data_IF_929433954274
#
_entry.id   IF_929433954274
#
_cell.length_a   1.000
_cell.length_b   1.000
_cell.length_c   1.000
_cell.angle_alpha   90.00
_cell.angle_beta   90.00
_cell.angle_gamma   90.00
#
_symmetry.space_group_name_H-M   'P 1'
#
loop_
_entity.id
_entity.type
_entity.pdbx_description
1 polymer ?
#
# COMPACT_ATOMS: atom_id res chain seq x y z
N UNK A 1 6.19 25.46 13.78
CA UNK A 1 6.41 24.01 14.30
C UNK A 1 5.99 22.70 14.08
N UNK A 2 6.22 21.38 13.70
CA UNK A 2 5.60 20.09 13.68
C UNK A 2 4.85 19.79 15.52
N UNK A 3 4.02 19.78 15.27
CA UNK A 3 3.37 19.23 16.66
C UNK A 3 3.52 17.43 16.72
N UNK A 4 4.19 16.65 17.63
CA UNK A 4 3.70 15.40 18.13
C UNK A 4 2.87 14.94 18.98
N UNK A 5 2.19 13.99 17.40
CA UNK A 5 0.65 13.40 18.73
C UNK A 5 0.94 11.90 18.09
N UNK A 6 1.05 11.34 19.38
CA UNK A 6 1.33 9.35 19.64
C UNK A 6 2.96 9.29 18.94
N UNK A 7 3.59 10.24 19.16
CA UNK A 7 5.32 9.97 18.46
C UNK A 7 4.92 9.93 16.81
N UNK A 8 3.67 10.68 16.15
CA UNK A 8 3.85 11.23 14.77
C UNK A 8 3.68 12.32 15.01
N UNK A 9 4.62 12.82 13.48
CA UNK A 9 4.90 14.49 13.54
C UNK A 9 3.90 15.03 12.52
N UNK A 10 3.46 16.31 13.02
CA UNK A 10 1.68 16.54 12.57
C UNK A 10 2.59 18.24 11.88
N UNK A 11 2.32 17.96 10.63
CA UNK A 11 2.76 19.05 10.28
C UNK A 11 2.14 19.60 8.83
N UNK A 12 2.14 21.22 8.51
CA UNK A 12 1.10 21.44 7.45
C UNK A 12 2.30 21.41 6.12
N UNK A 13 2.00 21.86 5.18
CA UNK A 13 2.98 21.65 3.29
C UNK A 13 4.21 20.52 3.41
N UNK A 14 5.17 20.57 2.79
CA UNK A 14 5.78 18.95 2.15
C UNK A 14 6.21 18.80 3.14
N UNK A 15 6.62 17.27 3.52
CA UNK A 15 7.02 16.39 4.48
C UNK A 15 8.88 16.48 4.10
N UNK A 16 9.57 17.09 5.31
CA UNK A 16 10.66 17.88 5.78
C UNK A 16 11.34 16.34 6.49
N UNK A 17 12.95 16.18 6.00
CA UNK A 17 13.69 14.82 6.14
C UNK A 17 13.32 15.65 7.97
N UNK A 18 13.71 16.63 8.42
CA UNK A 18 13.93 16.60 9.99
C UNK A 18 12.64 16.29 10.64
N UNK A 19 11.94 16.40 10.20
CA UNK A 19 10.60 15.99 11.17
C UNK A 19 10.50 14.21 11.68
N UNK A 20 10.95 13.56 10.80
CA UNK A 20 11.43 12.18 11.02
C UNK A 20 12.94 11.61 11.56
N UNK A 21 14.15 12.66 12.32
CA UNK A 21 14.90 12.88 12.95
C UNK A 21 14.49 11.86 14.56
N UNK A 22 13.58 12.36 15.36
CA UNK A 22 13.18 11.67 16.56
C UNK A 22 13.41 10.10 16.28
N UNK A 23 12.77 9.56 15.43
CA UNK A 23 12.81 8.26 14.80
C UNK A 23 13.78 7.70 14.30
N UNK A 24 14.89 8.31 13.65
CA UNK A 24 16.39 8.06 13.80
C UNK A 24 17.03 7.92 14.72
N UNK A 25 17.16 9.17 15.56
CA UNK A 25 17.49 8.89 17.12
C UNK A 25 17.25 7.55 17.96
N UNK A 26 15.67 7.34 17.94
CA UNK A 26 14.82 6.45 18.46
C UNK A 26 15.67 4.96 18.36
N UNK A 27 15.68 4.90 16.93
CA UNK A 27 16.53 3.58 16.19
C UNK A 27 17.82 3.50 16.37
N UNK A 28 18.33 4.67 16.45
CA UNK A 28 20.26 4.40 16.75
C UNK A 28 20.53 4.29 18.32
N UNK A 29 19.53 5.16 19.18
CA UNK A 29 19.99 4.58 20.52
C UNK A 29 19.29 3.43 21.25
N UNK A 30 18.53 2.89 20.34
CA UNK A 30 18.13 1.38 20.97
C UNK A 30 19.50 0.73 20.21
N UNK A 31 20.48 0.54 19.06
CA UNK A 31 21.18 -0.01 18.63
C UNK A 31 22.26 0.21 19.41
N UNK A 32 22.90 1.47 20.09
CA UNK A 32 23.49 1.75 20.64
C UNK A 32 23.51 1.18 22.22
N UNK A 33 22.18 1.15 23.03
CA UNK A 33 22.07 0.09 23.91
C UNK A 33 22.66 -0.60 24.25
N UNK A 34 22.17 -2.28 22.96
CA UNK A 34 22.97 -3.21 22.69
C UNK A 34 24.05 -3.18 22.79
N UNK A 35 24.59 -3.94 23.01
CA UNK A 35 26.12 -4.58 23.37
C UNK A 35 25.98 -5.50 21.96
N UNK A 36 26.58 -4.79 20.97
CA UNK A 36 27.06 -5.01 19.21
C UNK A 36 28.38 -5.74 19.17
N UNK A 37 29.04 -5.43 20.50
CA UNK A 37 30.31 -6.84 20.31
C UNK A 37 29.62 -7.67 20.84
N UNK A 38 28.66 -8.51 21.45
CA UNK A 38 28.35 -9.65 22.01
C UNK A 38 27.25 -10.76 21.66
N UNK A 39 27.11 -9.85 20.19
CA UNK A 39 25.72 -10.29 19.47
C UNK A 39 26.07 -11.10 18.19
N UNK A 40 25.61 -12.22 18.03
CA UNK A 40 26.60 -12.93 17.00
C UNK A 40 25.45 -12.52 15.75
N UNK A 41 26.19 -12.79 14.43
CA UNK A 41 25.46 -12.03 12.84
C UNK A 41 23.93 -12.46 13.41
N UNK A 42 23.75 -13.79 13.15
CA UNK A 42 21.85 -14.25 13.24
C UNK A 42 21.66 -13.69 14.64
N UNK A 43 21.93 -12.86 15.80
CA UNK A 43 21.56 -12.64 16.82
C UNK A 43 20.73 -10.85 16.51
N UNK A 44 22.19 -10.66 15.91
CA UNK A 44 21.69 -8.80 14.86
C UNK A 44 20.71 -9.00 14.06
N UNK A 45 20.55 -10.09 13.40
CA UNK A 45 19.77 -10.30 12.63
C UNK A 45 17.96 -10.42 12.49
N UNK A 46 18.38 -11.06 13.66
CA UNK A 46 17.00 -11.60 14.38
C UNK A 46 15.96 -10.02 14.96
N UNK A 47 17.54 -9.07 16.07
CA UNK A 47 16.85 -7.88 16.64
C UNK A 47 16.13 -6.82 14.93
N UNK A 48 17.41 -6.94 14.54
CA UNK A 48 16.55 -6.38 13.12
C UNK A 48 15.30 -6.00 12.44
N UNK A 49 14.96 -7.82 12.22
CA UNK A 49 13.55 -8.10 12.21
C UNK A 49 12.39 -8.07 13.05
N UNK A 50 12.40 -8.14 14.13
CA UNK A 50 11.79 -8.26 15.53
C UNK A 50 11.65 -7.04 16.07
N UNK A 51 12.57 -6.24 16.05
CA UNK A 51 12.07 -4.96 16.80
C UNK A 51 12.78 -3.72 16.49
N UNK A 52 13.78 -3.37 15.28
CA UNK A 52 13.84 -2.49 14.73
C UNK A 52 12.60 -2.29 13.75
N UNK A 53 12.74 -2.95 12.93
CA UNK A 53 11.61 -3.11 11.76
C UNK A 53 10.02 -2.93 12.26
N UNK A 54 10.10 -2.77 13.42
CA UNK A 54 8.88 -2.78 14.11
C UNK A 54 8.76 -1.26 14.81
N UNK A 55 9.73 -0.86 15.14
CA UNK A 55 9.47 0.37 15.83
C UNK A 55 8.70 1.41 14.50
N UNK A 56 9.04 2.05 13.06
CA UNK A 56 8.67 3.01 12.03
C UNK A 56 7.22 2.51 11.87
N UNK A 57 6.97 1.60 11.95
CA UNK A 57 5.24 0.68 11.38
C UNK A 57 4.38 1.31 11.38
N UNK A 58 4.15 2.32 12.57
CA UNK A 58 2.96 3.10 13.08
C UNK A 58 3.05 4.68 11.56
N UNK A 59 4.13 4.75 11.96
CA UNK A 59 4.50 6.35 11.14
C UNK A 59 4.87 5.83 9.70
N UNK A 60 5.12 4.52 9.35
CA UNK A 60 5.41 4.48 8.00
C UNK A 60 3.89 3.96 7.04
N UNK A 61 2.89 3.60 7.99
CA UNK A 61 1.55 3.36 7.83
C UNK A 61 0.50 4.22 8.19
N UNK A 62 0.84 5.78 8.46
CA UNK A 62 0.09 6.68 7.87
C UNK A 62 0.53 7.85 7.30
N UNK A 63 2.41 7.78 6.89
CA UNK A 63 2.49 9.12 6.18
C UNK A 63 3.67 8.20 5.71
N UNK A 64 3.59 9.58 3.92
CA UNK A 64 4.60 9.36 3.22
C UNK A 64 6.14 9.77 3.48
N UNK A 65 7.14 9.07 3.89
CA UNK A 65 8.32 9.36 4.54
C UNK A 65 9.11 9.81 3.28
N UNK A 66 9.92 10.78 3.46
CA UNK A 66 10.83 10.85 2.20
C UNK A 66 12.15 10.02 2.46
N UNK A 67 12.51 9.67 0.51
CA UNK A 67 13.51 8.12 0.71
C UNK A 67 14.81 8.74 1.21
N UNK A 68 15.01 9.98 1.82
CA UNK A 68 16.15 10.24 2.45
C UNK A 68 16.28 9.87 3.72
N UNK A 69 15.38 9.84 4.14
CA UNK A 69 14.63 9.40 5.88
C UNK A 69 14.93 8.14 6.06
N UNK A 70 14.28 6.71 4.94
CA UNK A 70 14.21 5.89 5.06
C UNK A 70 15.75 5.24 4.00
N UNK A 71 16.56 5.69 3.50
CA UNK A 71 18.09 5.59 3.63
C UNK A 71 18.80 5.34 4.35
N UNK A 72 18.51 6.70 5.42
CA UNK A 72 18.97 6.88 6.45
C UNK A 72 19.02 6.13 7.35
N UNK A 73 17.60 5.43 7.76
CA UNK A 73 17.78 4.79 8.24
C UNK A 73 18.39 2.94 8.29
N UNK A 74 18.38 2.60 6.75
CA UNK A 74 18.72 1.68 6.55
C UNK A 74 19.90 1.47 6.64
N UNK A 75 20.78 2.64 6.43
CA UNK A 75 22.45 2.85 6.38
C UNK A 75 22.48 2.28 7.55
N UNK A 76 21.67 2.77 8.79
CA UNK A 76 21.93 2.41 10.13
C UNK A 76 22.02 1.30 10.44
N UNK A 77 20.97 0.20 9.98
CA UNK A 77 20.56 -0.80 10.02
C UNK A 77 21.56 -1.56 9.68
N UNK A 78 21.87 -1.43 8.43
CA UNK A 78 23.30 -2.20 7.89
C UNK A 78 24.27 -2.09 8.48
N UNK A 79 25.00 -0.95 9.26
CA UNK A 79 26.07 -0.76 9.58
C UNK A 79 26.34 -1.64 11.00
N UNK A 80 24.86 -1.63 11.87
CA UNK A 80 24.05 -2.63 13.06
C UNK A 80 24.87 -3.96 12.82
N UNK A 81 23.64 -4.45 11.52
CA UNK A 81 23.96 -6.12 10.50
C UNK A 81 25.66 -6.78 10.88
N UNK A 82 26.30 -5.27 10.18
CA UNK A 82 27.59 -5.77 9.76
C UNK A 82 28.89 -5.06 10.56
N UNK A 83 28.67 -4.53 11.63
CA UNK A 83 29.53 -4.04 12.91
C UNK A 83 30.26 -5.33 13.26
N UNK A 84 31.23 -4.89 13.76
CA UNK A 84 31.64 -5.89 14.51
C UNK A 84 32.89 -5.68 15.53
N UNK A 85 32.79 -6.03 16.86
CA UNK A 85 33.86 -5.18 18.20
C UNK A 85 34.04 -3.91 18.04
N UNK A 86 32.63 -2.81 17.28
CA UNK A 86 32.86 -1.67 17.89
C UNK A 86 33.72 -0.65 16.33
N UNK A 87 33.92 -1.71 15.35
CA UNK A 87 34.35 -1.21 13.95
C UNK A 87 33.66 -1.49 12.51
N UNK A 88 33.30 -0.33 12.08
CA UNK A 88 32.79 -0.73 10.70
C UNK A 88 33.63 -2.06 9.56
N UNK A 89 33.16 -2.93 9.69
CA UNK A 89 33.39 -3.89 8.74
C UNK A 89 33.19 -3.38 6.91
N UNK A 90 33.27 -4.03 6.16
CA UNK A 90 33.01 -3.86 4.98
C UNK A 90 31.77 -4.61 4.35
N UNK A 91 30.69 -4.04 4.19
CA UNK A 91 29.49 -4.71 3.59
C UNK A 91 29.82 -5.76 2.47
N UNK A 92 29.78 -6.61 2.81
CA UNK A 92 29.75 -7.97 1.59
C UNK A 92 28.79 -8.02 1.04
N UNK A 93 27.47 -7.38 0.86
CA UNK A 93 25.88 -7.71 0.24
C UNK A 93 25.55 -6.57 0.36
N UNK A 94 25.08 -6.11 -0.85
CA UNK A 94 24.59 -4.80 -0.91
C UNK A 94 22.94 -4.63 0.35
N UNK A 95 22.42 -3.71 1.04
CA UNK A 95 21.37 -3.88 1.74
C UNK A 95 19.94 -4.03 0.61
N UNK A 96 20.12 -3.64 -0.01
CA UNK A 96 18.98 -4.23 -1.41
C UNK A 96 18.88 -5.62 -1.71
N UNK A 97 19.80 -6.52 -1.52
CA UNK A 97 19.87 -7.93 -2.01
C UNK A 97 19.95 -8.58 -0.78
N UNK A 98 20.13 -7.76 0.52
CA UNK A 98 19.75 -8.35 1.60
C UNK A 98 18.25 -8.60 2.23
N UNK A 99 17.77 -7.48 1.50
CA UNK A 99 16.22 -7.45 2.12
C UNK A 99 14.86 -8.50 1.26
N UNK A 100 15.74 -9.06 -0.02
CA UNK A 100 14.67 -10.09 -0.74
C UNK A 100 14.64 -11.40 0.50
N UNK A 101 13.55 -12.22 -0.31
CA UNK A 101 12.99 -13.53 0.92
C UNK A 101 14.23 -14.37 0.56
N UNK A 102 14.56 -15.40 1.86
CA UNK A 102 15.27 -16.21 1.43
C UNK A 102 15.44 -17.53 0.23
N UNK A 103 14.39 -17.32 -0.53
CA UNK A 103 13.87 -18.04 -1.64
C UNK A 103 14.62 -17.29 -2.73
N UNK A 104 15.30 -15.82 -3.21
CA UNK A 104 15.27 -15.32 -3.92
C UNK A 104 17.14 -14.62 -3.01
N UNK A 105 17.52 -15.82 -2.48
CA UNK A 105 18.68 -15.60 -1.95
C UNK A 105 19.06 -14.26 -0.99
N UNK A 106 17.89 -13.84 -0.64
CA UNK A 106 18.50 -12.27 0.44
C UNK A 106 18.22 -13.27 1.70
N UNK A 107 18.20 -12.54 3.39
CA UNK A 107 18.22 -12.73 4.10
C UNK A 107 16.71 -12.54 5.15
N UNK A 108 15.78 -11.81 4.27
CA UNK A 108 14.41 -11.96 4.59
C UNK A 108 14.49 -10.53 5.26
N UNK A 109 14.90 -9.59 5.29
CA UNK A 109 14.35 -8.24 6.12
C UNK A 109 13.57 -7.63 5.58
N UNK A 110 12.66 -7.15 5.87
CA UNK A 110 12.06 -5.63 5.24
C UNK A 110 12.37 -4.65 4.46
N UNK A 111 12.62 -4.41 3.33
CA UNK A 111 13.00 -2.72 2.80
C UNK A 111 11.82 -2.07 3.01
N UNK A 112 12.31 -0.67 3.97
CA UNK A 112 11.57 0.31 4.57
C UNK A 112 10.30 0.66 3.71
N UNK A 113 11.04 1.12 2.49
CA UNK A 113 10.42 1.37 1.28
C UNK A 113 9.14 0.78 0.67
N UNK A 114 9.55 -0.29 0.46
CA UNK A 114 8.66 -1.53 -0.30
C UNK A 114 7.33 -1.65 0.81
N UNK A 115 8.07 -1.93 2.31
CA UNK A 115 7.34 -1.79 3.17
C UNK A 115 5.87 -0.72 3.41
N UNK A 116 6.61 0.20 3.50
CA UNK A 116 5.68 1.05 3.58
C UNK A 116 4.50 1.61 2.79
N UNK A 117 4.93 0.84 1.04
CA UNK A 117 4.21 1.07 0.49
C UNK A 117 2.88 -0.33 0.26
N UNK A 118 3.77 -1.40 0.91
CA UNK A 118 2.55 -2.44 1.53
C UNK A 118 1.57 -2.28 2.18
N UNK A 119 2.07 -1.40 3.86
CA UNK A 119 0.91 -0.85 4.65
C UNK A 119 0.03 0.07 4.53
N UNK A 120 0.33 0.76 3.26
CA UNK A 120 -0.34 1.66 2.75
C UNK A 120 -1.37 1.40 1.80
N UNK A 121 -0.78 0.35 1.12
CA UNK A 121 -1.94 -0.37 0.00
C UNK A 121 -2.72 -1.40 1.03
N UNK A 122 -2.25 -1.83 2.02
CA UNK A 122 -3.57 -2.43 2.86
C UNK A 122 -4.55 -1.00 3.33
N UNK A 123 -4.05 -0.30 3.76
CA UNK A 123 -5.12 0.93 4.42
C UNK A 123 -6.10 0.84 2.94
N UNK A 124 -5.51 1.09 1.82
CA UNK A 124 -6.13 1.98 0.69
C UNK A 124 -7.65 0.57 0.56
N UNK A 125 -6.42 -0.65 0.69
CA UNK A 125 -7.73 -1.91 0.43
C UNK A 125 -8.84 -1.80 1.36
N UNK A 126 -8.83 -1.87 2.60
CA UNK A 126 -9.28 -1.91 3.82
C UNK A 126 -10.42 -0.64 3.61
N UNK A 127 -9.95 0.26 2.75
CA UNK A 127 -10.91 1.87 2.37
C UNK A 127 -11.89 1.09 1.37
N UNK A 128 -11.43 0.25 0.39
CA UNK A 128 -12.38 -0.35 -0.61
C UNK A 128 -13.25 -1.37 -0.33
N UNK A 129 -12.99 -1.87 1.07
CA UNK A 129 -13.80 -3.21 1.58
C UNK A 129 -14.69 -2.55 2.01
N UNK A 130 -14.64 -0.86 2.98
CA UNK A 130 -15.51 -0.68 3.49
C UNK A 130 -16.54 -1.20 4.45
N UNK A 131 -15.97 -1.95 4.89
CA UNK A 131 -16.96 -3.31 6.11
C UNK A 131 -16.39 -2.57 7.64
N UNK A 132 -14.87 -1.63 7.53
CA UNK A 132 -14.32 -1.14 8.79
C UNK A 132 -15.00 0.16 9.49
N UNK A 133 -15.24 0.38 10.47
CA UNK A 133 -15.69 1.83 11.01
C UNK A 133 -15.00 3.02 10.56
N UNK A 134 -13.46 2.52 10.74
CA UNK A 134 -12.33 3.41 10.02
C UNK A 134 -12.71 3.45 8.59
N UNK A 135 -13.06 3.18 7.68
CA UNK A 135 -13.56 2.70 6.35
C UNK A 135 -14.85 3.49 5.89
N UNK A 136 -15.85 3.73 6.79
CA UNK A 136 -17.09 4.54 7.07
C UNK A 136 -16.66 5.80 7.28
N UNK A 137 -16.29 6.30 8.08
CA UNK A 137 -15.49 7.73 8.75
C UNK A 137 -14.80 8.69 7.46
N UNK A 138 -13.94 7.65 7.25
CA UNK A 138 -12.81 8.20 5.98
C UNK A 138 -13.57 7.99 4.65
N UNK A 139 -14.33 7.56 4.11
CA UNK A 139 -15.64 7.63 3.31
C UNK A 139 -16.61 8.94 3.74
N UNK A 140 -16.91 9.10 4.58
CA UNK A 140 -17.50 10.25 4.90
C UNK A 140 -16.86 11.58 4.47
N UNK A 141 -15.86 11.64 4.84
CA UNK A 141 -14.69 12.68 4.68
C UNK A 141 -14.49 12.77 3.71
N UNK A 142 -14.08 11.91 2.85
CA UNK A 142 -13.31 12.23 1.20
C UNK A 142 -14.20 11.71 0.89
N UNK A 143 -15.40 11.01 0.85
CA UNK A 143 -16.02 10.41 -0.47
C UNK A 143 -16.05 9.17 -0.81
N UNK A 144 -17.06 8.44 -1.39
CA UNK A 144 -16.17 6.99 -1.53
C UNK A 144 -15.20 6.53 -2.67
N UNK A 145 -15.09 5.62 -2.94
CA UNK A 145 -14.02 5.22 -4.12
C UNK A 145 -14.00 5.87 -5.26
N UNK A 146 -15.13 5.85 -6.12
CA UNK A 146 -15.46 6.46 -7.47
C UNK A 146 -14.92 7.92 -7.27
N UNK A 147 -15.71 8.78 -6.43
CA UNK A 147 -15.14 10.13 -6.47
C UNK A 147 -13.88 10.41 -6.09
N UNK A 148 -13.23 9.42 -5.54
CA UNK A 148 -12.03 9.98 -5.44
C UNK A 148 -10.93 9.80 -6.47
N UNK A 149 -11.11 9.16 -7.13
CA UNK A 149 -10.72 8.27 -8.78
C UNK A 149 -10.74 9.45 -9.79
N UNK A 150 -12.21 9.81 -9.76
CA UNK A 150 -12.65 10.68 -10.53
C UNK A 150 -12.50 12.62 -10.23
N UNK A 151 -12.21 12.72 -9.20
CA UNK A 151 -12.16 14.22 -8.74
C UNK A 151 -10.45 14.29 -8.28
N UNK A 152 -9.67 12.74 -8.30
CA UNK A 152 -8.90 12.92 -7.67
C UNK A 152 -8.29 13.41 -6.00
N UNK A 153 -6.78 13.55 -5.66
CA UNK A 153 -6.93 13.85 -4.18
C UNK A 153 -6.45 15.49 -4.20
N UNK A 154 -7.51 15.88 -3.16
CA UNK A 154 -7.64 17.45 -3.14
C UNK A 154 -6.51 17.89 -2.69
N UNK A 155 -5.86 18.88 -2.44
CA UNK A 155 -4.30 19.28 -1.83
C UNK A 155 -4.78 19.46 -0.27
N UNK A 156 -6.47 20.04 -0.08
CA UNK A 156 -6.41 20.16 1.28
C UNK A 156 -6.50 19.11 2.26
N UNK A 157 -6.06 17.77 1.45
CA UNK A 157 -6.45 16.83 2.29
C UNK A 157 -5.39 16.22 3.20
N UNK A 158 -5.90 15.95 4.44
CA UNK A 158 -5.04 14.98 5.26
C UNK A 158 -3.39 14.42 4.46
N UNK A 159 -1.99 14.63 5.28
CA UNK A 159 -1.17 13.46 4.54
C UNK A 159 -1.23 12.29 5.06
N UNK A 160 -2.24 11.56 5.67
CA UNK A 160 -2.26 10.55 6.12
C UNK A 160 -3.60 9.81 4.74
N UNK A 161 -4.51 10.77 4.32
CA UNK A 161 -5.15 10.24 3.57
C UNK A 161 -4.12 10.18 2.10
N UNK A 162 -3.28 11.40 1.72
CA UNK A 162 -3.00 11.33 0.61
C UNK A 162 -1.90 10.05 0.28
N UNK A 163 -1.16 9.72 1.47
CA UNK A 163 -0.18 8.30 1.56
C UNK A 163 -1.23 7.50 1.32
N UNK A 164 -2.09 7.11 1.42
CA UNK A 164 -3.31 6.28 1.46
C UNK A 164 -3.67 6.08 0.32
N UNK A 165 -4.28 7.41 -0.44
CA UNK A 165 -5.20 7.11 -1.61
C UNK A 165 -4.24 7.16 -3.01
N UNK A 166 -2.72 7.85 -2.67
CA UNK A 166 -2.12 7.52 -4.07
C UNK A 166 -1.91 6.15 -4.36
N UNK A 167 -2.49 4.70 -4.27
CA UNK A 167 -2.45 3.47 -4.09
C UNK A 167 -3.54 2.60 -4.68
N UNK A 168 -4.76 3.77 -4.35
CA UNK A 168 -6.22 3.43 -5.04
C UNK A 168 -5.84 3.25 -6.48
N UNK A 169 -5.44 3.43 -7.26
CA UNK A 169 -5.44 3.59 -8.50
C UNK A 169 -5.02 2.22 -9.00
N UNK A 170 -3.75 1.72 -8.04
CA UNK A 170 -3.30 0.60 -8.37
C UNK A 170 -3.80 -0.42 -8.17
N UNK A 171 -4.38 -0.35 -6.69
CA UNK A 171 -5.38 -1.48 -6.04
C UNK A 171 -6.59 -1.87 -6.92
N UNK A 172 -7.42 -0.60 -7.55
CA UNK A 172 -8.47 -0.92 -8.11
C UNK A 172 -8.78 -1.44 -9.46
N UNK A 173 -7.47 -1.52 -10.29
CA UNK A 173 -7.16 -2.12 -11.08
C UNK A 173 -6.85 -3.49 -10.94
N UNK A 174 -6.53 -3.85 -9.74
CA UNK A 174 -6.21 -5.37 -9.80
C UNK A 174 -7.07 -5.98 -8.89
N UNK A 175 -8.28 -5.23 -9.03
CA UNK A 175 -9.40 -5.92 -7.66
C UNK A 175 -10.42 -5.88 -8.52
N UNK A 176 -11.25 -7.19 -8.20
CA UNK A 176 -12.96 -7.11 -8.67
C UNK A 176 -13.55 -7.19 -7.57
N UNK A 177 -14.57 -6.85 -7.72
CA UNK A 177 -15.87 -6.57 -6.47
C UNK A 177 -16.53 -8.49 -7.05
N UNK A 178 -16.73 -8.87 -5.97
CA UNK A 178 -17.56 -10.22 -5.41
C UNK A 178 -19.13 -9.23 -5.47
N UNK A 179 -19.80 -9.38 -6.09
CA UNK A 179 -21.43 -8.91 -5.95
C UNK A 179 -22.08 -9.99 -4.51
N UNK A 180 -21.97 -9.85 -3.28
CA UNK A 180 -22.83 -10.57 -2.38
C UNK A 180 -23.82 -9.98 -1.76
N UNK A 181 -24.07 -8.76 -1.84
CA UNK A 181 -25.39 -8.11 -1.60
C UNK A 181 -25.87 -7.06 -3.04
N UNK A 182 -26.91 -6.35 -2.64
CA UNK A 182 -27.41 -5.84 -3.71
C UNK A 182 -27.10 -4.27 -3.76
N UNK A 183 -25.82 -3.47 -3.39
CA UNK A 183 -25.65 -2.47 -3.08
C UNK A 183 -24.82 -2.16 -4.04
N UNK A 184 -24.16 -2.67 -4.82
CA UNK A 184 -23.22 -2.28 -5.78
C UNK A 184 -23.86 -2.01 -6.91
N UNK A 185 -23.04 -0.58 -7.07
CA UNK A 185 -23.30 0.31 -8.72
C UNK A 185 -22.83 -0.92 -9.90
N UNK A 186 -23.37 -1.52 -11.09
CA UNK A 186 -22.93 -2.52 -11.88
C UNK A 186 -22.43 -1.53 -13.10
N UNK A 187 -22.10 -0.55 -13.15
CA UNK A 187 -21.20 0.40 -14.17
C UNK A 187 -20.20 1.11 -13.38
N UNK A 188 -20.07 1.20 -12.06
CA UNK A 188 -18.74 2.03 -11.92
C UNK A 188 -18.04 0.84 -11.60
N UNK A 189 -17.98 -0.20 -10.95
CA UNK A 189 -17.14 -1.59 -10.18
C UNK A 189 -16.98 -2.56 -11.42
N UNK A 190 -15.60 -2.78 -11.02
CA UNK A 190 -14.80 -3.85 -11.54
C UNK A 190 -15.44 -5.83 -11.44
N UNK A 191 -16.18 -6.09 -12.08
CA UNK A 191 -16.99 -7.33 -11.84
C UNK A 191 -16.42 -8.28 -12.34
N UNK A 192 -15.11 -8.62 -13.65
CA UNK A 192 -15.40 -9.01 -14.92
C UNK A 192 -13.56 -9.07 -14.35
N UNK A 193 -12.81 -8.49 -14.09
CA UNK A 193 -11.63 -8.25 -13.76
C UNK A 193 -10.59 -7.18 -14.49
N UNK A 194 -11.36 -7.25 -15.54
CA UNK A 194 -10.99 -5.72 -16.47
C UNK A 194 -11.72 -4.49 -16.02
N UNK A 195 -11.27 -3.21 -16.22
CA UNK A 195 -11.72 -1.99 -15.94
C UNK A 195 -13.13 -2.12 -17.28
N UNK A 196 -13.71 -2.40 -17.18
CA UNK A 196 -15.18 -2.02 -18.24
C UNK A 196 -14.97 -0.17 -17.84
N UNK A 197 -14.49 0.30 -17.39
CA UNK A 197 -14.39 1.69 -17.54
C UNK A 197 -13.45 2.31 -18.88
N UNK A 198 -13.90 2.74 -19.42
CA UNK A 198 -13.39 3.72 -20.86
C UNK A 198 -13.64 5.15 -20.35
N UNK A 199 -12.48 5.29 -20.26
CA UNK A 199 -12.52 7.07 -19.93
C UNK A 199 -12.71 7.74 -21.34
N UNK A 200 -13.94 8.17 -20.97
CA UNK A 200 -15.09 8.50 -22.63
C UNK A 200 -16.01 8.31 -22.47
N UNK A 201 -16.82 7.28 -21.91
CA UNK A 201 -18.24 6.59 -22.08
C UNK A 201 -19.37 7.41 -20.84
N UNK A 202 -20.12 8.42 -20.97
CA UNK A 202 -20.77 9.01 -20.16
C UNK A 202 -21.72 7.61 -19.67
N UNK A 203 -21.35 7.46 -17.85
CA UNK A 203 -22.32 6.59 -17.66
C UNK A 203 -24.17 6.73 -18.38
N UNK A 204 -24.68 5.62 -19.34
CA UNK A 204 -26.24 6.18 -19.31
C UNK A 204 -26.85 6.02 -17.71
N UNK A 205 -27.61 7.08 -17.48
CA UNK A 205 -28.66 7.33 -16.63
C UNK A 205 -29.03 6.63 -16.03
N UNK A 206 -28.99 5.01 -16.28
CA UNK A 206 -30.05 4.52 -16.07
C UNK A 206 -30.31 3.70 -14.86
N UNK A 207 -31.67 3.85 -14.36
CA UNK A 207 -31.95 3.03 -13.11
C UNK A 207 -31.63 1.38 -13.13
N UNK A 208 -31.33 0.70 -12.09
CA UNK A 208 -31.33 -0.73 -12.57
C UNK A 208 -32.54 -1.88 -13.06
N UNK A 209 -33.97 -0.93 -12.98
CA UNK A 209 -34.86 -1.50 -13.86
C UNK A 209 -34.29 -1.35 -15.49
N UNK A 210 -34.75 -0.21 -15.42
CA UNK A 210 -33.77 0.28 -17.10
C UNK A 210 -32.58 -0.77 -17.74
N UNK A 211 -31.31 -1.03 -16.98
CA UNK A 211 -30.48 -1.91 -17.11
C UNK A 211 -30.65 -3.34 -17.25
N UNK A 212 -32.04 -3.76 -16.47
CA UNK A 212 -32.27 -5.23 -16.18
C UNK A 212 -33.50 -5.48 -18.30
N UNK A 213 -33.75 -4.51 -18.70
CA UNK A 213 -34.39 -3.92 -19.83
C UNK A 213 -33.52 -4.44 -20.92
N UNK A 214 -32.43 -3.68 -20.56
CA UNK A 214 -31.33 -3.61 -22.07
C UNK A 214 -31.41 -5.65 -22.45
N UNK A 215 -31.81 -5.68 -23.33
CA UNK A 215 -31.32 -7.53 -23.51
C UNK A 215 -30.32 -7.70 -23.15
N UNK A 216 -29.91 -8.90 -22.50
CA UNK A 216 -28.28 -9.28 -21.54
C UNK A 216 -27.30 -9.65 -22.82
N UNK A 217 -26.40 -8.67 -22.67
CA UNK A 217 -25.13 -8.82 -23.60
C UNK A 217 -24.93 -10.19 -23.77
N UNK A 218 -25.48 -11.27 -22.93
CA UNK A 218 -24.93 -12.75 -23.05
C UNK A 218 -26.08 -13.05 -24.44
N UNK A 219 -27.07 -12.13 -25.34
CA UNK A 219 -28.30 -12.73 -25.96
C UNK A 219 -27.22 -11.82 -27.87
N UNK A 220 -26.34 -11.33 -27.94
CA UNK A 220 -25.37 -10.59 -28.39
C UNK A 220 -24.52 -11.79 -28.96
N UNK A 221 -23.92 -12.40 -27.73
CA UNK A 221 -23.13 -13.56 -28.07
C UNK A 221 -23.32 -15.09 -28.38
N UNK A 222 -24.44 -15.20 -28.14
CA UNK A 222 -25.17 -16.48 -28.24
C UNK A 222 -26.24 -16.29 -29.71
N UNK A 223 -25.83 -16.84 -30.82
CA UNK A 223 -26.76 -16.68 -31.93
C UNK A 223 -28.00 -17.58 -31.40
N UNK A 224 -29.13 -16.72 -31.48
CA UNK A 224 -30.67 -17.04 -30.69
C UNK A 224 -30.95 -18.22 -31.65
N UNK A 225 -31.24 -18.60 -33.24
CA UNK A 225 -31.80 -19.99 -34.04
C UNK A 225 -31.36 -21.16 -33.43
N UNK A 226 -30.05 -21.65 -32.67
CA UNK A 226 -29.28 -22.83 -32.17
C UNK A 226 -28.52 -23.82 -31.17
N UNK A 227 -28.97 -22.39 -30.17
CA UNK A 227 -28.88 -23.10 -28.64
C UNK A 227 -27.77 -23.74 -28.23
N UNK A 228 -26.76 -23.61 -29.29
CA UNK A 228 -25.62 -24.17 -29.17
C UNK A 228 -23.98 -23.44 -28.90
N UNK A 229 -23.16 -24.19 -28.61
CA UNK A 229 -21.53 -23.27 -28.45
C UNK A 229 -21.21 -23.53 -29.61
N UNK A 230 -20.36 -22.60 -30.11
CA UNK A 230 -19.74 -22.36 -31.20
C UNK A 230 -19.00 -23.67 -31.18
N UNK A 231 -18.81 -24.95 -31.66
CA UNK A 231 -17.58 -25.62 -31.62
C UNK A 231 -16.08 -25.03 -32.00
N UNK A 232 -14.95 -25.24 -31.42
CA UNK A 232 -14.33 -24.75 -32.14
C UNK A 232 -13.68 -25.51 -33.79
N UNK A 233 -13.12 -24.54 -34.68
CA UNK A 233 -12.70 -24.77 -36.09
C UNK A 233 -11.74 -25.63 -35.53
N UNK A 234 -11.94 -27.03 -36.33
CA UNK A 234 -10.25 -27.68 -36.12
C UNK A 234 -9.93 -27.10 -37.54
N UNK A 235 -8.85 -26.24 -37.72
CA UNK A 235 -7.69 -25.88 -38.85
C UNK A 235 -6.41 -25.69 -38.43
#
# INVERSE_FOLDING_TARGET
MPIKYLGIPLFKGRAQSCFFDDLVERISSRIQNWKSKLLSFGGKLTLIKSVLCSMPIHILSLLNVPKKVTNRIQKILANFLWSSQGNNRIHWISWRQICHPFVEGGLGIRDLDTFMQSLQSKFAWLFLQGQSLWAQIVRSKYGTWHHVLHKGIKPSSSHCWKAIAKHLPLISNNTRTIIRSGNSSFWKENWMGRSLWFPGCPLPLLSVKEALDIPPFLEVLIDFPSKRWPSPSSS
#
